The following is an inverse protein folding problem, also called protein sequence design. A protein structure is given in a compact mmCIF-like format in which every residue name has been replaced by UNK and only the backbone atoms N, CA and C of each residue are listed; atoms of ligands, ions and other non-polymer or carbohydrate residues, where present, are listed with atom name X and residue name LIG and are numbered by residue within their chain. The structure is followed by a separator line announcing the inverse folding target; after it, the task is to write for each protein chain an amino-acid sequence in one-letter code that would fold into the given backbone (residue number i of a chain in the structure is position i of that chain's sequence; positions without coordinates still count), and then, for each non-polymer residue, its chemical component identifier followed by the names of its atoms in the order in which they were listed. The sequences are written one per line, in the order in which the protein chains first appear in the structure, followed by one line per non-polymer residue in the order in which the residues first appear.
data_IF_943279312281
#
_entry.id   IF_943279312281
#
_cell.length_a   1.000
_cell.length_b   1.000
_cell.length_c   1.000
_cell.angle_alpha   90.00
_cell.angle_beta   90.00
_cell.angle_gamma   90.00
#
_symmetry.space_group_name_H-M   'P 1'
#
loop_
_entity.id
_entity.type
_entity.pdbx_description
1 polymer ?
#
# COMPACT_ATOMS: atom_id res chain seq x y z
N UNK A 1 -5.53 -4.36 1.73
CA UNK A 1 -4.91 -2.91 2.09
C UNK A 1 -3.58 -3.45 0.90
N UNK A 2 -3.73 -4.47 0.65
CA UNK A 2 -3.23 -4.51 -0.74
C UNK A 2 -4.03 -4.51 -2.32
N UNK A 3 -3.18 -4.17 -2.95
CA UNK A 3 -4.42 -4.32 -4.36
C UNK A 3 -3.16 -4.72 -5.29
N UNK A 4 -3.58 -5.83 -5.93
CA UNK A 4 -2.49 -6.57 -6.96
C UNK A 4 -3.03 -6.59 -8.12
N UNK A 5 -1.98 -6.10 -8.96
CA UNK A 5 -1.45 -6.16 -10.52
C UNK A 5 -1.66 -7.23 -11.26
N UNK A 6 -1.06 -8.47 -10.74
CA UNK A 6 -0.21 -9.21 -11.15
C UNK A 6 -1.29 -10.14 -12.17
N UNK A 7 -1.70 -10.15 -13.42
CA UNK A 7 -2.07 -10.94 -14.22
C UNK A 7 -2.83 -9.94 -15.60
N UNK A 8 -3.05 -8.73 -14.73
CA UNK A 8 -3.75 -7.13 -15.74
C UNK A 8 -2.58 -6.97 -16.65
N UNK A 9 -2.69 -6.49 -18.01
CA UNK A 9 -2.38 -6.17 -18.86
C UNK A 9 -1.73 -4.44 -18.35
N UNK A 10 -0.77 -3.69 -18.87
CA UNK A 10 0.09 -3.02 -19.02
C UNK A 10 -0.98 -1.93 -20.20
N UNK A 11 -0.10 -1.07 -19.99
CA UNK A 11 -0.58 0.53 -21.25
C UNK A 11 0.10 -0.54 -22.88
N UNK A 12 1.11 -1.27 -22.65
CA UNK A 12 1.62 -2.32 -24.29
C UNK A 12 0.90 -3.15 -24.37
N UNK A 13 0.15 -3.23 -23.85
CA UNK A 13 -0.66 -5.42 -23.90
C UNK A 13 0.28 -6.69 -23.25
N UNK A 14 0.99 -5.71 -22.50
CA UNK A 14 2.38 -6.65 -21.60
C UNK A 14 1.69 -7.54 -20.07
N UNK A 15 1.64 -8.88 -19.83
CA UNK A 15 1.16 -9.34 -18.21
C UNK A 15 2.20 -8.93 -17.18
N UNK A 16 1.99 -8.09 -16.17
CA UNK A 16 2.15 -7.77 -15.21
C UNK A 16 2.17 -8.39 -14.42
N UNK A 17 3.99 -9.36 -13.97
CA UNK A 17 4.02 -10.52 -13.16
C UNK A 17 4.42 -10.69 -12.01
N UNK A 18 4.75 -9.15 -11.18
CA UNK A 18 5.10 -9.23 -10.20
C UNK A 18 4.41 -7.57 -9.34
N UNK A 19 3.66 -7.18 -9.27
CA UNK A 19 3.13 -6.05 -9.38
C UNK A 19 1.59 -5.84 -8.06
N UNK A 20 1.89 -6.08 -6.68
CA UNK A 20 1.33 -5.72 -5.45
C UNK A 20 1.48 -4.57 -4.96
N UNK A 21 0.81 -3.77 -4.55
CA UNK A 21 1.08 -2.11 -4.20
C UNK A 21 0.30 -2.21 -2.55
N UNK A 22 1.13 -1.60 -1.70
CA UNK A 22 0.31 -2.11 -0.37
C UNK A 22 -0.18 -0.61 -0.33
N UNK A 23 -1.41 -0.46 -0.59
CA UNK A 23 -2.23 1.06 -0.45
C UNK A 23 -2.44 1.47 0.69
N UNK A 24 -2.17 0.70 1.77
CA UNK A 24 -2.15 0.99 3.53
C UNK A 24 -1.09 2.03 3.73
N UNK A 25 -0.15 1.40 3.15
CA UNK A 25 1.24 1.95 3.41
C UNK A 25 1.33 2.92 2.79
N UNK A 26 1.37 3.49 1.65
CA UNK A 26 1.33 4.77 0.56
C UNK A 26 -0.09 5.48 1.38
N UNK A 27 -0.96 5.14 2.25
CA UNK A 27 -2.24 5.97 2.95
C UNK A 27 -1.16 7.12 4.07
N UNK A 28 -0.49 6.10 4.60
CA UNK A 28 0.55 6.26 5.85
C UNK A 28 1.37 7.28 5.72
N UNK A 29 2.02 7.12 4.31
CA UNK A 29 3.04 7.80 4.16
C UNK A 29 2.83 9.26 3.63
N UNK A 30 1.43 9.09 3.09
CA UNK A 30 0.93 10.37 2.32
C UNK A 30 0.39 11.54 3.41
N UNK A 31 0.20 10.70 4.38
CA UNK A 31 -0.26 11.50 5.61
C UNK A 31 0.57 12.06 6.50
N UNK A 32 1.77 11.36 6.73
CA UNK A 32 2.90 11.84 7.11
C UNK A 32 3.91 13.26 7.14
N UNK A 33 3.09 13.45 5.70
CA UNK A 33 3.40 14.80 5.03
C UNK A 33 2.92 15.74 5.92
N UNK A 34 1.69 15.78 5.79
CA UNK A 34 0.83 17.17 6.47
C UNK A 34 0.49 16.95 7.89
N UNK A 35 0.84 15.44 8.43
CA UNK A 35 0.97 15.41 9.90
C UNK A 35 2.42 15.95 10.66
N UNK A 36 3.69 15.43 9.82
CA UNK A 36 4.96 16.15 10.43
C UNK A 36 5.15 15.49 11.40
N UNK A 37 6.43 14.76 11.62
CA UNK A 37 6.70 13.90 13.16
C UNK A 37 7.23 14.20 14.32
N UNK A 38 6.98 15.91 14.42
CA UNK A 38 7.02 17.02 15.68
C UNK A 38 5.57 18.02 15.27
N UNK A 39 4.80 18.35 14.58
CA UNK A 39 4.41 19.46 14.29
C UNK A 39 2.92 19.11 15.41
N UNK A 40 2.80 18.03 15.87
CA UNK A 40 1.58 17.44 16.78
C UNK A 40 0.46 17.54 16.21
N UNK A 41 0.52 17.50 15.20
CA UNK A 41 -1.17 17.33 14.50
C UNK A 41 -1.05 15.20 14.20
N UNK A 42 -2.37 14.35 15.05
CA UNK A 42 -1.92 13.47 15.31
C UNK A 42 -3.09 12.82 14.40
N UNK A 43 -3.36 13.25 13.32
CA UNK A 43 -5.01 13.37 12.04
C UNK A 43 -4.54 13.94 10.75
N UNK A 44 -4.89 12.91 10.20
CA UNK A 44 -5.29 13.26 8.74
C UNK A 44 -6.46 13.12 7.78
N UNK A 45 -6.89 13.16 7.14
CA UNK A 45 -8.57 12.64 6.16
C UNK A 45 -7.59 12.87 4.92
N UNK A 46 -7.90 11.48 4.65
CA UNK A 46 -7.52 11.75 2.82
C UNK A 46 -9.31 11.25 2.53
N UNK A 47 -9.44 11.69 1.26
CA UNK A 47 -10.63 11.87 0.24
C UNK A 47 -10.68 11.37 -0.80
N UNK A 48 -11.78 10.95 -1.31
CA UNK A 48 -11.61 10.96 -2.85
C UNK A 48 -11.23 9.66 -3.28
N UNK A 49 -10.45 8.68 -2.45
CA UNK A 49 -9.55 7.34 -2.85
C UNK A 49 -10.48 6.00 -2.86
N UNK A 50 -10.71 5.46 -3.68
CA UNK A 50 -11.38 4.07 -3.06
C UNK A 50 -10.83 3.01 -2.67
N UNK A 51 -11.08 2.28 -1.87
CA UNK A 51 -9.82 1.11 -1.32
C UNK A 51 -11.23 -0.10 -0.49
N UNK A 52 -10.10 -1.08 -0.72
CA UNK A 52 -11.02 -2.34 -0.57
C UNK A 52 -11.41 -2.22 1.35
N UNK A 53 -12.41 -2.05 2.13
CA UNK A 53 -12.98 -2.09 3.25
C UNK A 53 -12.68 -3.23 4.28
N UNK A 54 -11.96 -4.24 3.54
CA UNK A 54 -11.20 -5.32 4.48
C UNK A 54 -9.80 -5.21 4.22
N UNK A 55 -9.06 -6.05 5.01
CA UNK A 55 -7.47 -6.41 5.20
C UNK A 55 -6.94 -6.22 6.69
N UNK A 56 -6.06 -6.70 6.89
CA UNK A 56 -5.42 -6.51 8.44
C UNK A 56 -3.66 -6.16 7.88
N UNK A 57 -3.38 -5.72 8.72
CA UNK A 57 -1.71 -5.93 9.17
C UNK A 57 -0.59 -7.05 8.54
N UNK A 58 -1.29 -7.84 8.79
CA UNK A 58 -0.48 -9.29 8.80
C UNK A 58 -0.63 -9.64 7.24
N UNK A 59 -1.44 -9.34 6.28
CA UNK A 59 -1.63 -9.10 5.18
C UNK A 59 -0.23 -8.40 4.60
N UNK A 60 0.13 -7.25 5.20
CA UNK A 60 1.19 -6.67 3.95
C UNK A 60 2.84 -7.07 4.73
N UNK A 61 2.74 -8.29 5.79
CA UNK A 61 4.14 -8.90 6.29
C UNK A 61 4.25 -9.79 5.49
N UNK A 62 5.40 -9.82 4.73
CA UNK A 62 6.06 -11.04 3.95
C UNK A 62 6.29 -12.34 4.17
N UNK A 63 5.33 -13.36 4.21
CA UNK A 63 5.70 -14.83 4.81
C UNK A 63 7.48 -14.83 4.79
N UNK A 64 8.15 -15.39 6.23
CA UNK A 64 9.34 -15.81 6.13
C UNK A 64 10.12 -16.45 5.13
N UNK A 65 9.39 -17.07 4.66
CA UNK A 65 10.11 -18.23 3.27
C UNK A 65 10.26 -17.54 2.37
N UNK A 66 9.60 -16.27 2.26
CA UNK A 66 9.77 -15.53 0.61
C UNK A 66 10.68 -14.31 0.97
N UNK A 67 10.78 -13.99 2.47
CA UNK A 67 11.53 -12.90 2.69
C UNK A 67 13.24 -13.60 2.89
N UNK A 68 14.29 -12.95 1.51
CA UNK A 68 14.97 -12.89 1.15
C UNK A 68 16.09 -11.84 2.34
N UNK A 69 15.53 -10.84 3.04
CA UNK A 69 16.45 -10.46 3.95
C UNK A 69 16.52 -10.38 5.17
N UNK A 70 15.59 -10.94 6.05
CA UNK A 70 15.49 -11.45 7.00
C UNK A 70 16.20 -12.53 7.95
#
# INVERSE_FOLDING_TARGET
PIKSYIGKKDMFGRKLQVTEIAIADEIAAAAELVMGKSAGIPAAIIRGYEFAKSGTAKDLIRPKKQDLFR
#
